data_IF_808244825139
#
_entry.id   IF_808244825139
#
_cell.length_a   1.000
_cell.length_b   1.000
_cell.length_c   1.000
_cell.angle_alpha   90.00
_cell.angle_beta   90.00
_cell.angle_gamma   90.00
#
_symmetry.space_group_name_H-M   'P 1'
#
loop_
_entity.id
_entity.type
_entity.pdbx_description
1 polymer ?
#
# COMPACT_ATOMS: atom_id res chain seq x y z
N UNK A 1 8.74 -3.50 4.00
CA UNK A 1 8.38 -2.33 2.74
C UNK A 1 8.77 -3.52 1.22
N UNK A 2 7.98 -3.14 -0.25
CA UNK A 2 8.07 -4.36 -0.79
C UNK A 2 8.09 -5.62 -0.77
N UNK A 3 8.93 -6.45 -1.83
CA UNK A 3 8.92 -7.82 -1.68
C UNK A 3 10.03 -8.77 -0.77
N UNK A 4 9.14 -8.20 0.65
CA UNK A 4 9.57 -8.42 1.94
C UNK A 4 10.15 -10.91 1.51
N UNK A 5 11.10 -10.79 1.94
CA UNK A 5 11.47 -12.43 2.20
C UNK A 5 10.55 -12.85 3.42
N UNK A 6 9.50 -13.39 2.43
CA UNK A 6 8.33 -13.88 3.95
C UNK A 6 8.94 -16.15 3.21
N UNK A 7 8.79 -16.87 3.79
CA UNK A 7 9.35 -18.32 3.96
C UNK A 7 7.89 -18.78 2.67
N UNK A 8 7.21 -18.15 2.14
CA UNK A 8 5.87 -18.30 0.90
C UNK A 8 5.09 -17.10 0.45
N UNK A 9 5.49 -16.02 0.25
CA UNK A 9 4.35 -15.11 -0.23
C UNK A 9 5.35 -14.51 -1.39
N UNK A 10 6.97 -14.60 -2.18
CA UNK A 10 6.79 -13.69 -3.19
C UNK A 10 6.01 -14.30 -4.37
N UNK A 11 5.42 -15.44 -4.50
CA UNK A 11 4.53 -14.90 -5.71
C UNK A 11 2.68 -14.47 -6.13
N UNK A 12 2.42 -14.24 -4.29
CA UNK A 12 1.34 -12.92 -4.26
C UNK A 12 1.87 -11.81 -4.58
N UNK A 13 2.96 -11.56 -3.79
CA UNK A 13 3.66 -10.14 -4.30
C UNK A 13 4.02 -10.23 -5.84
N UNK A 14 4.42 -11.04 -6.09
CA UNK A 14 4.78 -11.11 -7.78
C UNK A 14 3.16 -10.70 -8.76
N UNK A 15 2.52 -11.39 -8.31
CA UNK A 15 1.11 -11.31 -9.02
C UNK A 15 0.51 -10.07 -8.74
N UNK A 16 0.72 -9.06 -7.57
CA UNK A 16 -0.19 -8.14 -7.21
C UNK A 16 1.27 -6.97 -8.23
N UNK A 17 2.11 -7.41 -8.14
CA UNK A 17 3.08 -6.33 -9.21
C UNK A 17 2.82 -6.43 -10.40
N UNK A 18 2.63 -7.61 -10.94
CA UNK A 18 1.94 -7.63 -12.62
C UNK A 18 0.42 -7.14 -12.90
N UNK A 19 -0.49 -7.22 -12.04
CA UNK A 19 -1.82 -6.19 -11.88
C UNK A 19 -1.61 -5.03 -11.82
N UNK A 20 -0.93 -4.51 -11.23
CA UNK A 20 -0.83 -3.01 -10.62
C UNK A 20 0.29 -2.75 -12.54
N UNK A 21 1.25 -3.14 -12.44
CA UNK A 21 2.00 -2.71 -13.58
C UNK A 21 1.12 -2.60 -15.21
N UNK A 22 0.18 -3.04 -15.51
CA UNK A 22 -0.93 -2.33 -15.91
C UNK A 22 -1.65 -1.51 -16.24
N UNK A 23 -1.83 -0.56 -14.60
CA UNK A 23 -2.64 0.09 -14.03
C UNK A 23 -1.57 1.33 -13.83
N UNK A 24 -0.34 1.40 -14.00
CA UNK A 24 0.33 2.42 -12.79
C UNK A 24 1.55 2.79 -14.56
N UNK A 25 1.92 3.91 -13.92
CA UNK A 25 3.20 4.24 -14.95
C UNK A 25 4.58 3.68 -14.36
N UNK A 26 4.83 3.47 -13.07
CA UNK A 26 5.87 3.34 -12.93
C UNK A 26 5.62 2.93 -11.15
N UNK A 27 6.54 1.67 -11.14
CA UNK A 27 6.32 0.96 -9.63
C UNK A 27 7.75 1.74 -8.75
N UNK A 28 7.60 1.99 -7.95
CA UNK A 28 8.64 2.24 -6.64
C UNK A 28 8.40 1.13 -5.36
N UNK A 29 10.04 1.10 -5.02
CA UNK A 29 10.28 0.70 -3.91
C UNK A 29 11.08 0.96 -2.95
N UNK A 30 11.24 2.46 -2.45
CA UNK A 30 11.56 2.94 -1.53
C UNK A 30 12.40 2.20 -0.27
N UNK A 31 11.80 1.11 0.13
CA UNK A 31 12.48 0.69 1.70
C UNK A 31 12.01 1.01 2.63
N UNK A 32 11.11 2.36 2.72
CA UNK A 32 10.39 2.99 4.31
C UNK A 32 9.10 3.45 4.10
N UNK A 33 8.50 2.51 4.66
CA UNK A 33 7.18 2.78 4.61
C UNK A 33 6.35 4.07 4.78
N UNK A 34 6.84 4.47 6.45
CA UNK A 34 6.55 5.75 6.56
C UNK A 34 7.14 7.34 5.72
N UNK A 35 8.04 6.76 5.10
CA UNK A 35 8.63 7.59 4.09
C UNK A 35 7.90 8.09 2.75
N UNK A 36 7.45 6.50 2.06
CA UNK A 36 6.59 6.39 0.67
C UNK A 36 5.19 6.86 1.16
N UNK A 37 4.22 6.77 2.42
CA UNK A 37 3.41 7.08 2.53
C UNK A 37 3.22 8.85 2.97
N UNK A 38 4.55 9.36 3.84
CA UNK A 38 4.66 11.13 3.65
C UNK A 38 5.10 11.34 1.96
N UNK A 39 5.68 10.51 1.42
CA UNK A 39 5.78 11.26 -0.04
C UNK A 39 4.37 10.80 -0.96
N UNK A 40 3.72 10.18 -0.75
CA UNK A 40 2.12 10.13 -1.05
C UNK A 40 1.72 12.06 -0.78
N UNK A 41 1.44 11.48 0.59
CA UNK A 41 1.01 12.95 1.51
C UNK A 41 1.66 14.30 0.56
N UNK A 42 2.79 13.81 0.46
CA UNK A 42 3.83 15.25 -0.42
C UNK A 42 3.36 15.60 -2.11
N UNK A 43 2.95 14.12 -2.63
CA UNK A 43 1.87 14.24 -4.03
C UNK A 43 3.18 13.95 -4.92
N UNK A 44 4.22 13.61 -4.46
CA UNK A 44 5.33 12.92 -5.18
C UNK A 44 5.08 11.49 -5.63
N UNK A 45 4.20 10.95 -4.96
CA UNK A 45 3.51 8.81 -5.02
C UNK A 45 2.23 9.23 -4.49
N UNK A 46 1.79 8.41 -6.39
CA UNK A 46 0.10 8.34 -6.15
C UNK A 46 -0.77 7.35 -5.07
N UNK A 47 -0.10 6.68 -5.01
CA UNK A 47 -0.24 5.25 -4.31
C UNK A 47 0.32 4.44 -3.37
N UNK A 48 0.47 4.20 -2.40
CA UNK A 48 1.18 3.22 -1.35
C UNK A 48 0.05 1.71 -1.20
N UNK A 49 0.87 0.64 -1.30
CA UNK A 49 0.23 -0.25 -1.41
C UNK A 49 1.20 -1.23 -0.65
N UNK A 50 1.06 -2.21 0.88
CA UNK A 50 1.51 -3.32 1.41
C UNK A 50 1.25 -4.03 2.10
N UNK A 51 1.33 -5.07 1.83
CA UNK A 51 0.24 -6.72 2.61
C UNK A 51 1.36 -7.53 3.75
N UNK A 52 0.93 -7.47 4.67
CA UNK A 52 1.44 -7.76 5.55
C UNK A 52 2.65 -6.91 6.44
N UNK A 53 2.65 -5.68 6.20
CA UNK A 53 2.80 -4.21 7.07
C UNK A 53 2.89 -4.62 8.64
N UNK A 54 3.69 -3.94 9.38
CA UNK A 54 2.99 -3.68 10.80
C UNK A 54 2.37 -2.45 11.16
N UNK A 55 1.45 -2.58 11.77
CA UNK A 55 0.50 -1.42 12.00
C UNK A 55 1.50 -0.35 12.36
N UNK A 56 2.46 -0.41 13.17
CA UNK A 56 3.22 0.74 13.95
C UNK A 56 4.00 1.57 12.61
N UNK A 57 4.53 0.77 11.17
CA UNK A 57 5.28 1.16 10.59
C UNK A 57 4.17 1.97 8.95
N UNK A 58 3.30 2.64 9.75
CA UNK A 58 2.10 2.88 8.44
C UNK A 58 1.09 3.96 9.80
N UNK A 59 0.99 3.34 10.86
CA UNK A 59 -0.03 3.98 11.53
C UNK A 59 0.13 6.01 11.52
N UNK A 60 1.14 6.45 12.12
CA UNK A 60 1.29 7.84 12.08
C UNK A 60 1.55 8.69 10.38
N UNK A 61 2.36 7.93 9.41
CA UNK A 61 2.05 8.22 8.31
C UNK A 61 0.94 8.27 7.23
N UNK A 62 -0.02 7.43 7.98
CA UNK A 62 -1.31 7.01 7.45
C UNK A 62 -2.43 8.38 7.39
N UNK A 63 -2.44 8.91 9.16
CA UNK A 63 -2.58 10.04 9.59
C UNK A 63 -2.46 11.01 8.35
N UNK A 64 -1.33 11.04 8.61
CA UNK A 64 -0.87 12.50 7.90
C UNK A 64 -1.30 12.71 6.63
N UNK A 65 -1.28 11.46 5.41
CA UNK A 65 -1.56 10.96 4.38
C UNK A 65 -3.24 11.68 4.23
N UNK A 66 -4.00 10.96 5.53
CA UNK A 66 -5.34 11.39 5.50
C UNK A 66 -5.50 13.00 5.57
N UNK A 67 -4.63 13.72 6.12
CA UNK A 67 -4.82 15.27 6.61
C UNK A 67 -4.30 15.70 4.91
N UNK A 68 -3.66 15.41 4.45
CA UNK A 68 -3.22 15.65 2.88
C UNK A 68 -4.23 15.32 2.26
N UNK A 69 -5.46 14.58 2.70
CA UNK A 69 -6.65 14.09 1.62
C UNK A 69 -6.33 13.22 1.02
N UNK A 70 -5.74 12.10 1.25
CA UNK A 70 -5.48 11.15 0.46
C UNK A 70 -6.67 9.97 1.09
N UNK A 71 -6.77 9.41 0.61
CA UNK A 71 -7.89 8.13 0.73
C UNK A 71 -6.72 7.37 1.21
N UNK A 72 -7.52 6.33 2.85
CA UNK A 72 -6.60 5.21 3.41
C UNK A 72 -7.55 4.22 3.29
N UNK A 73 -7.12 3.16 3.52
CA UNK A 73 -7.39 1.66 4.14
C UNK A 73 -6.58 0.94 4.77
N UNK A 74 -6.91 0.07 6.15
CA UNK A 74 -6.42 -0.51 6.86
C UNK A 74 -7.63 -1.55 6.60
N UNK A 75 -6.46 -3.04 6.28
CA UNK A 75 -7.35 -4.05 5.73
C UNK A 75 -6.43 -5.35 6.80
N UNK A 76 -7.67 -6.71 7.28
CA UNK A 76 -7.11 -7.74 7.97
C UNK A 76 -5.88 -7.84 8.86
N UNK A 77 -5.98 -6.80 10.41
CA UNK A 77 -5.40 -6.18 11.22
C UNK A 77 -5.20 -8.16 11.87
N UNK A 78 -4.11 -8.07 11.83
CA UNK A 78 -4.10 -10.15 13.04
C UNK A 78 -3.75 -9.69 14.18
N UNK A 79 -3.76 -10.77 15.14
CA UNK A 79 -2.83 -11.01 16.41
C UNK A 79 -1.86 -10.57 16.28
N UNK A 80 -0.68 -10.44 15.55
CA UNK A 80 0.71 -10.27 15.13
C UNK A 80 0.54 -8.85 14.83
N UNK A 81 -0.23 -8.38 14.68
CA UNK A 81 -0.58 -6.63 14.49
C UNK A 81 0.16 -5.94 13.02
N UNK A 82 -0.24 -7.44 11.84
CA UNK A 82 -0.13 -7.49 10.34
C UNK A 82 -1.36 -6.87 9.64
N UNK A 83 -0.70 -5.90 9.08
CA UNK A 83 -2.08 -5.29 7.99
C UNK A 83 -1.71 -5.23 6.83
N UNK A 84 -3.17 -5.63 5.80
CA UNK A 84 -2.21 -5.10 4.65
C UNK A 84 -3.38 -3.31 4.33
N UNK A 85 -2.26 -2.45 4.05
CA UNK A 85 -2.31 -0.96 4.01
C UNK A 85 -2.64 -0.66 2.58
N UNK A 86 -3.76 0.38 2.16
CA UNK A 86 -3.67 0.98 1.50
C UNK A 86 -3.75 2.45 1.35
N UNK A 87 -2.92 3.59 0.60
CA UNK A 87 -3.04 4.73 0.61
C UNK A 87 -2.66 5.19 -0.69
N UNK A 88 -3.94 6.33 -1.34
CA UNK A 88 -4.04 6.73 -2.49
C UNK A 88 -4.41 8.15 -2.20
N UNK A 89 -3.90 9.08 -3.40
CA UNK A 89 -4.74 10.14 -3.93
C UNK A 89 -6.24 9.84 -3.54
N UNK A 90 -6.99 10.71 -3.57
CA UNK A 90 -8.23 10.47 -3.56
C UNK A 90 -8.96 10.31 -4.82
N UNK A 91 -9.08 11.41 -6.25
CA UNK A 91 -9.30 10.91 -7.19
C UNK A 91 -9.08 9.39 -8.08
N UNK A 92 -8.17 8.54 -7.65
CA UNK A 92 -8.05 7.01 -7.88
C UNK A 92 -8.10 5.99 -6.60
N UNK A 93 -8.37 6.42 -5.73
CA UNK A 93 -8.26 5.38 -4.51
C UNK A 93 -9.45 4.45 -5.04
N UNK A 94 -10.46 4.69 -5.36
CA UNK A 94 -11.99 3.91 -5.34
C UNK A 94 -11.39 2.80 -6.10
N UNK A 95 -11.13 3.10 -7.50
CA UNK A 95 -10.36 2.06 -8.77
C UNK A 95 -9.43 1.63 -7.98
N UNK A 96 -8.53 2.04 -7.62
CA UNK A 96 -7.03 0.72 -6.74
C UNK A 96 -8.34 -0.01 -5.35
N UNK A 97 -8.73 0.21 -4.99
CA UNK A 97 -9.30 -0.17 -3.90
C UNK A 97 -9.99 -1.16 -4.43
N UNK A 98 -11.16 -1.29 -5.61
CA UNK A 98 -11.37 -2.28 -6.09
C UNK A 98 -11.01 -3.31 -7.03
N UNK A 99 -9.52 -2.85 -7.65
CA UNK A 99 -8.12 -3.42 -8.14
C UNK A 99 -7.38 -4.47 -6.97
N UNK A 100 -7.91 -4.14 -5.87
CA UNK A 100 -7.13 -4.67 -4.86
C UNK A 100 -7.51 -6.00 -4.20
N UNK A 101 -9.23 -5.44 -3.76
CA UNK A 101 -10.07 -6.35 -3.45
C UNK A 101 -10.69 -7.27 -4.56
N UNK A 102 -10.64 -7.59 -5.28
CA UNK A 102 -10.37 -8.61 -6.73
C UNK A 102 -9.71 -9.45 -7.04
N UNK A 103 -8.59 -8.90 -6.69
CA UNK A 103 -7.31 -10.15 -7.05
C UNK A 103 -6.71 -10.75 -5.41
N UNK A 104 -7.08 -10.21 -4.51
CA UNK A 104 -7.14 -11.02 -2.96
C UNK A 104 -8.38 -11.75 -2.58
N UNK A 105 -9.19 -12.16 -3.44
CA UNK A 105 -10.22 -13.21 -3.49
C UNK A 105 -9.33 -14.38 -4.31
#
# INVERSE_FOLDING_TARGET
>A
TGLYRSDGNIEASLKLLKVLAGSVRKIRMLGAAALDICFLAHGRIDVYYEDGIYLWDVAAAGLIAERAGAGTRLIDLNEKHRVKFLAANRHIFDDLNNIVIEHDT
#
